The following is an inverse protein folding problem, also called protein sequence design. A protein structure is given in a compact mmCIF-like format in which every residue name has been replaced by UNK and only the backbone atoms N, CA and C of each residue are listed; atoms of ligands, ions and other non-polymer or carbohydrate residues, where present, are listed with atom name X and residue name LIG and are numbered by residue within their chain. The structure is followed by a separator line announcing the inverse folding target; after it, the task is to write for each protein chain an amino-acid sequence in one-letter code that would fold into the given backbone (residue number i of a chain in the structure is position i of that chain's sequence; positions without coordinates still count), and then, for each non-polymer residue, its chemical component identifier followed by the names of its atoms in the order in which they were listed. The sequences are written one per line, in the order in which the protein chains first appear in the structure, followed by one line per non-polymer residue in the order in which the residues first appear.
data_IF_049397731622
#
_entry.id   IF_049397731622
#
_cell.length_a   1.000
_cell.length_b   1.000
_cell.length_c   1.000
_cell.angle_alpha   90.00
_cell.angle_beta   90.00
_cell.angle_gamma   90.00
#
_symmetry.space_group_name_H-M   'P 1'
#
loop_
_entity.id
_entity.type
_entity.pdbx_description
1 polymer ?
#
# COMPACT_ATOMS: atom_id res chain seq x y z
N UNK A 1 -23.25 1.69 -19.30
CA UNK A 1 -23.03 0.27 -19.92
C UNK A 1 -22.34 -0.37 -19.69
N UNK A 2 -21.09 -0.05 -19.53
CA UNK A 2 -19.95 -0.73 -19.54
C UNK A 2 -20.41 -1.85 -18.05
N UNK A 3 -20.34 -0.94 -16.79
CA UNK A 3 -20.94 -2.21 -15.33
C UNK A 3 -22.02 -3.19 -15.67
N UNK A 4 -23.03 -2.52 -16.54
CA UNK A 4 -24.27 -3.50 -16.67
C UNK A 4 -23.81 -4.86 -17.45
N UNK A 5 -22.61 -4.69 -18.75
CA UNK A 5 -22.47 -5.72 -19.62
C UNK A 5 -21.25 -6.33 -18.97
N UNK A 6 -20.68 -6.20 -17.91
CA UNK A 6 -19.52 -6.72 -17.45
C UNK A 6 -20.42 -7.32 -16.48
N UNK A 7 -21.31 -6.97 -15.43
CA UNK A 7 -21.95 -7.76 -14.28
C UNK A 7 -22.93 -8.67 -14.90
N UNK A 8 -23.12 -8.78 -16.25
CA UNK A 8 -24.38 -9.47 -16.79
C UNK A 8 -23.39 -10.83 -17.69
N UNK A 9 -22.04 -10.66 -17.56
CA UNK A 9 -20.78 -11.97 -17.87
C UNK A 9 -20.44 -12.82 -16.53
N UNK A 10 -20.32 -13.93 -16.74
CA UNK A 10 -19.98 -14.85 -15.22
C UNK A 10 -18.82 -14.64 -14.98
N UNK A 11 -18.43 -13.45 -14.02
CA UNK A 11 -17.22 -13.12 -14.03
C UNK A 11 -17.54 -12.83 -12.38
N UNK A 12 -16.15 -13.06 -11.33
CA UNK A 12 -15.60 -13.29 -10.41
C UNK A 12 -15.66 -12.36 -9.89
N UNK A 13 -15.74 -11.10 -10.16
CA UNK A 13 -16.09 -9.57 -9.62
C UNK A 13 -17.25 -8.80 -10.03
N UNK A 14 -17.78 -7.94 -9.32
CA UNK A 14 -18.83 -7.30 -10.00
C UNK A 14 -18.59 -5.98 -9.85
N UNK A 15 -18.81 -4.98 -10.70
CA UNK A 15 -18.42 -4.07 -10.74
C UNK A 15 -20.28 -3.17 -10.28
N UNK A 16 -19.94 -1.96 -9.83
CA UNK A 16 -21.07 -0.66 -9.96
C UNK A 16 -21.22 0.70 -9.30
N UNK A 17 -21.78 1.52 -9.45
CA UNK A 17 -22.08 3.24 -8.95
C UNK A 17 -21.33 3.54 -8.39
N UNK A 18 -20.77 4.65 -7.68
CA UNK A 18 -20.04 4.99 -6.67
C UNK A 18 -19.41 6.39 -6.77
N UNK A 19 -19.24 6.62 -5.50
CA UNK A 19 -18.66 8.57 -5.51
C UNK A 19 -17.37 8.76 -6.60
N UNK A 20 -17.09 7.45 -6.90
CA UNK A 20 -15.87 7.82 -8.07
C UNK A 20 -16.20 7.81 -9.44
N UNK A 21 -17.47 7.25 -9.62
CA UNK A 21 -18.11 6.69 -11.01
C UNK A 21 -18.22 7.92 -11.82
N UNK A 22 -18.25 9.05 -11.98
CA UNK A 22 -18.18 9.80 -12.86
C UNK A 22 -16.29 10.82 -13.21
N UNK A 23 -15.64 10.09 -12.30
CA UNK A 23 -13.97 10.18 -12.48
C UNK A 23 -13.15 9.16 -13.67
N UNK A 24 -13.01 9.42 -14.23
CA UNK A 24 -11.69 9.10 -15.31
C UNK A 24 -10.23 8.35 -14.63
N UNK A 25 -10.19 7.04 -15.13
CA UNK A 25 -8.82 6.37 -14.42
C UNK A 25 -7.85 7.23 -14.03
N UNK A 26 -7.21 7.91 -14.97
CA UNK A 26 -6.46 8.51 -15.09
C UNK A 26 -6.08 9.95 -13.96
N UNK A 27 -7.73 10.30 -13.75
CA UNK A 27 -8.05 11.21 -12.84
C UNK A 27 -7.43 10.81 -11.12
N UNK A 28 -7.43 9.26 -10.99
CA UNK A 28 -7.52 8.66 -10.21
C UNK A 28 -6.48 8.08 -9.59
N UNK A 29 -5.45 7.48 -11.00
CA UNK A 29 -3.99 6.92 -10.62
C UNK A 29 -3.27 7.84 -10.77
N UNK A 30 -1.95 7.43 -9.90
CA UNK A 30 -0.44 7.79 -10.24
C UNK A 30 -0.17 7.44 -11.81
N UNK A 31 1.06 8.31 -12.69
CA UNK A 31 1.62 7.99 -14.16
C UNK A 31 2.77 6.77 -13.80
N UNK A 32 2.85 6.40 -14.69
CA UNK A 32 4.51 5.00 -14.60
C UNK A 32 4.98 5.79 -14.48
N UNK A 33 5.59 7.36 -15.42
CA UNK A 33 6.60 8.14 -14.98
C UNK A 33 6.78 8.94 -13.29
N UNK A 34 7.26 7.86 -12.93
CA UNK A 34 7.87 8.40 -11.90
C UNK A 34 9.15 9.53 -11.39
N UNK A 35 8.55 10.55 -11.93
CA UNK A 35 9.68 12.01 -12.50
C UNK A 35 10.29 11.84 -11.52
N UNK A 36 9.93 12.12 -9.79
CA UNK A 36 10.51 12.49 -8.85
C UNK A 36 11.65 11.37 -8.41
N UNK A 37 12.68 11.13 -9.50
CA UNK A 37 13.96 10.76 -9.00
C UNK A 37 14.63 11.68 -7.68
N UNK A 38 14.50 11.30 -6.99
CA UNK A 38 15.53 12.18 -5.51
C UNK A 38 16.70 12.16 -6.81
N UNK A 39 17.07 13.26 -7.14
CA UNK A 39 18.36 13.26 -7.48
C UNK A 39 19.61 12.60 -6.69
N UNK A 40 19.31 12.10 -5.55
CA UNK A 40 20.08 11.86 -4.75
C UNK A 40 20.08 10.45 -3.87
N UNK A 41 19.37 9.23 -4.38
CA UNK A 41 19.73 8.14 -4.31
C UNK A 41 21.12 7.81 -4.82
N UNK A 42 22.25 7.93 -3.93
CA UNK A 42 22.95 7.26 -4.83
C UNK A 42 23.65 6.01 -4.67
N UNK A 43 24.10 5.60 -5.69
CA UNK A 43 24.46 3.87 -5.61
C UNK A 43 24.78 3.21 -4.28
N UNK A 44 25.17 3.94 -3.15
CA UNK A 44 25.28 3.40 -2.13
C UNK A 44 23.69 3.19 -1.46
N UNK A 45 23.00 4.13 -1.31
CA UNK A 45 22.09 3.88 -0.72
C UNK A 45 20.93 2.74 -1.60
N UNK A 46 20.79 2.93 -2.98
CA UNK A 46 20.49 1.27 -3.25
C UNK A 46 20.94 0.63 -3.29
N UNK A 47 22.37 0.00 -3.04
CA UNK A 47 23.34 -1.45 -2.27
C UNK A 47 22.79 -1.40 -0.46
N UNK A 48 22.70 -0.46 0.06
CA UNK A 48 22.30 -0.76 1.53
C UNK A 48 20.76 -1.23 1.25
N UNK A 49 19.98 -0.89 0.12
CA UNK A 49 18.42 -1.15 0.75
C UNK A 49 18.24 -2.71 0.13
N UNK A 50 19.26 -2.83 -1.38
CA UNK A 50 18.87 -4.46 -1.71
C UNK A 50 19.52 -5.34 -0.70
N UNK A 51 20.74 -5.00 -0.16
CA UNK A 51 21.40 -6.14 1.08
C UNK A 51 20.29 -5.88 2.07
N UNK A 52 19.67 -5.28 2.36
CA UNK A 52 18.54 -5.00 3.40
C UNK A 52 17.58 -6.00 3.55
N UNK A 53 17.12 -6.09 2.09
CA UNK A 53 15.74 -6.56 1.77
C UNK A 53 16.09 -8.26 1.62
N UNK A 54 17.60 -8.53 0.97
CA UNK A 54 17.96 -9.52 0.71
C UNK A 54 18.22 -10.49 2.38
N UNK A 55 18.65 -9.83 3.56
CA UNK A 55 18.61 -10.36 4.35
C UNK A 55 17.55 -10.53 5.30
N UNK A 56 16.51 -9.81 4.60
CA UNK A 56 14.55 -10.32 5.02
C UNK A 56 14.45 -11.70 4.28
N UNK A 57 14.81 -11.31 2.52
CA UNK A 57 14.10 -12.60 2.49
C UNK A 57 15.16 -13.75 2.63
N UNK A 58 16.46 -13.82 3.28
CA UNK A 58 17.20 -14.87 3.54
C UNK A 58 16.98 -15.43 5.12
N UNK A 59 16.35 -14.63 5.74
CA UNK A 59 15.25 -14.76 6.94
C UNK A 59 14.47 -15.83 7.05
N UNK A 60 13.51 -15.16 5.44
CA UNK A 60 11.96 -16.08 5.18
C UNK A 60 12.48 -17.25 4.84
N UNK A 61 13.16 -17.45 3.37
CA UNK A 61 13.88 -19.10 3.78
C UNK A 61 14.07 -19.80 5.10
N UNK A 62 15.09 -19.15 5.19
CA UNK A 62 15.39 -20.11 6.76
C UNK A 62 14.42 -20.31 7.72
N UNK A 63 13.27 -19.43 8.34
CA UNK A 63 12.09 -19.39 8.80
C UNK A 63 10.98 -20.36 8.16
N UNK A 64 10.70 -20.53 7.05
CA UNK A 64 9.61 -20.94 6.31
C UNK A 64 10.61 -22.39 5.50
N UNK A 65 11.77 -22.77 5.66
CA UNK A 65 12.51 -24.21 5.31
C UNK A 65 11.70 -25.38 6.09
N UNK A 66 10.88 -25.26 7.00
CA UNK A 66 10.76 -26.53 7.67
C UNK A 66 9.15 -26.42 8.11
N UNK A 67 8.16 -24.90 7.35
CA UNK A 67 6.59 -25.02 7.94
C UNK A 67 5.85 -24.46 6.64
N UNK A 68 4.69 -25.10 6.31
CA UNK A 68 3.95 -24.45 5.03
C UNK A 68 3.68 -23.24 5.62
N UNK A 69 3.39 -21.89 4.81
CA UNK A 69 2.57 -20.47 4.94
C UNK A 69 1.25 -20.76 5.42
N UNK A 70 0.38 -19.98 6.24
CA UNK A 70 -0.81 -20.13 6.99
C UNK A 70 -1.78 -20.33 5.23
N UNK A 71 -3.00 -21.09 5.05
CA UNK A 71 -3.58 -20.56 3.93
C UNK A 71 -4.21 -19.31 4.12
N UNK A 72 -4.40 -18.96 5.12
CA UNK A 72 -5.11 -17.18 5.61
C UNK A 72 -4.54 -16.77 6.17
N UNK A 73 -4.08 -15.36 5.52
CA UNK A 73 -4.20 -14.46 6.84
C UNK A 73 -4.78 -13.23 6.24
N UNK A 74 -5.38 -12.49 7.05
CA UNK A 74 -5.92 -11.20 7.39
C UNK A 74 -5.64 -10.30 8.74
N UNK A 75 -4.64 -9.28 8.57
CA UNK A 75 -3.91 -8.72 9.30
C UNK A 75 -5.20 -7.92 10.32
N UNK A 76 -6.55 -7.50 9.42
CA UNK A 76 -7.60 -6.90 10.31
C UNK A 76 -8.56 -7.57 11.15
N UNK A 77 -8.41 -8.90 11.28
CA UNK A 77 -8.94 -10.11 12.20
C UNK A 77 -8.05 -10.04 13.47
N UNK A 78 -6.95 -9.55 13.55
CA UNK A 78 -5.52 -9.13 14.60
C UNK A 78 -5.42 -8.12 14.95
N UNK A 79 -6.26 -6.84 14.38
CA UNK A 79 -6.00 -5.72 14.71
C UNK A 79 -5.06 -4.96 14.21
N UNK A 80 -4.14 -5.31 13.50
CA UNK A 80 -3.00 -4.75 12.99
C UNK A 80 -3.05 -4.33 11.61
N UNK A 81 -4.43 -3.52 11.32
CA UNK A 81 -4.77 -2.73 10.36
C UNK A 81 -5.68 -1.48 10.90
N UNK A 82 -5.62 -0.08 10.30
CA UNK A 82 -6.39 0.92 10.89
C UNK A 82 -7.21 1.29 10.09
N UNK A 83 -8.36 1.78 10.75
CA UNK A 83 -9.29 2.34 9.41
C UNK A 83 -9.01 2.80 7.85
N UNK A 84 -9.91 2.77 7.10
CA UNK A 84 -10.02 3.15 5.92
C UNK A 84 -9.68 4.58 5.62
N UNK A 85 -8.86 5.26 4.68
CA UNK A 85 -9.12 6.72 4.45
C UNK A 85 -9.28 6.93 3.22
N UNK A 86 -9.48 8.48 3.13
CA UNK A 86 -9.66 8.95 1.77
C UNK A 86 -8.75 9.95 1.49
N UNK A 87 -7.92 9.36 0.43
CA UNK A 87 -7.30 10.64 -0.22
C UNK A 87 -7.76 11.96 -0.85
N UNK A 88 -9.01 11.52 -1.38
CA UNK A 88 -9.76 12.23 -2.34
C UNK A 88 -8.77 12.85 -3.46
N UNK A 89 -8.97 14.44 -4.04
CA UNK A 89 -8.27 14.36 -5.35
C UNK A 89 -6.95 14.78 -5.27
N UNK A 90 -6.50 14.58 -4.01
CA UNK A 90 -4.84 14.27 -3.87
C UNK A 90 -4.21 13.01 -4.34
N UNK A 91 -2.99 12.85 -5.24
CA UNK A 91 -2.99 11.85 -5.91
C UNK A 91 -2.28 11.15 -5.38
N UNK A 92 -2.27 10.92 -3.73
CA UNK A 92 -1.58 10.98 -2.45
C UNK A 92 -1.26 9.56 -1.56
N UNK A 93 -1.83 8.34 -2.52
CA UNK A 93 -1.71 7.27 -2.26
C UNK A 93 0.21 6.50 -1.94
N UNK A 94 0.73 7.24 -2.30
CA UNK A 94 2.10 6.89 -2.07
C UNK A 94 2.41 6.93 -0.28
N UNK A 95 1.99 8.18 -0.01
CA UNK A 95 2.22 8.74 1.13
C UNK A 95 0.60 8.13 2.21
N UNK A 96 -0.40 7.57 1.65
CA UNK A 96 -1.28 6.93 2.50
C UNK A 96 -0.74 5.33 2.64
N UNK A 97 -0.17 5.13 1.51
CA UNK A 97 0.28 3.21 1.59
C UNK A 97 1.74 3.02 2.60
N UNK A 98 2.88 4.19 2.76
CA UNK A 98 3.96 4.67 3.23
C UNK A 98 3.31 4.27 5.04
N UNK A 99 2.08 5.45 5.13
CA UNK A 99 2.07 5.16 6.51
C UNK A 99 0.66 4.30 6.84
N UNK A 100 0.13 3.59 6.31
CA UNK A 100 -0.58 2.37 6.39
C UNK A 100 0.55 1.03 6.68
N UNK A 101 1.25 1.34 6.23
CA UNK A 101 2.55 0.52 6.48
C UNK A 101 3.62 0.60 8.02
N UNK A 102 3.46 2.02 7.99
CA UNK A 102 4.30 2.40 9.51
C UNK A 102 3.16 1.58 11.13
N UNK A 103 1.38 1.93 10.71
CA UNK A 103 0.55 1.77 11.48
C UNK A 103 0.78 0.05 11.91
N UNK A 104 0.68 -0.49 10.47
CA UNK A 104 0.71 -1.88 10.56
C UNK A 104 1.41 -2.92 10.98
N UNK A 105 2.34 -2.38 10.44
CA UNK A 105 4.07 -3.09 10.94
C UNK A 105 4.60 -2.85 12.67
N UNK A 106 3.77 -1.37 13.08
CA UNK A 106 4.73 -1.21 14.42
C UNK A 106 3.55 -2.10 15.31
N UNK A 107 2.28 -1.99 14.99
CA UNK A 107 1.32 -3.03 15.89
C UNK A 107 2.42 -4.05 15.56
N UNK A 108 2.51 -5.45 14.87
CA UNK A 108 2.69 -6.58 14.44
C UNK A 108 4.02 -6.52 15.53
N UNK A 109 4.82 -5.77 15.60
CA UNK A 109 6.37 -5.88 15.83
C UNK A 109 6.17 -5.52 17.60
N UNK A 110 5.70 -4.54 17.78
CA UNK A 110 5.16 -4.05 19.55
C UNK A 110 4.42 -4.73 19.81
N UNK A 111 3.69 -5.52 19.64
CA UNK A 111 2.12 -6.45 20.17
C UNK A 111 1.37 -5.74 20.62
N UNK A 112 1.19 -4.50 20.36
CA UNK A 112 0.31 -2.94 21.08
C UNK A 112 -1.16 -3.73 20.60
N UNK A 113 -2.46 -3.73 20.96
CA UNK A 113 -3.44 -3.83 20.59
C UNK A 113 -4.43 -2.84 19.68
N UNK A 114 -3.55 -1.40 19.06
CA UNK A 114 -3.75 -0.67 18.53
C UNK A 114 -2.99 0.66 18.18
N UNK A 115 -2.94 1.43 17.53
CA UNK A 115 -2.08 2.73 17.24
C UNK A 115 -3.46 3.93 16.63
N UNK A 116 -2.97 5.12 16.85
CA UNK A 116 -3.54 5.99 16.13
C UNK A 116 -3.05 5.92 14.81
N UNK A 117 -4.27 6.88 14.41
CA UNK A 117 -3.92 6.69 12.60
C UNK A 117 -2.61 8.27 12.55
N UNK A 118 -1.90 7.54 11.64
CA UNK A 118 -0.39 8.40 11.31
C UNK A 118 -1.26 9.72 10.58
N UNK A 119 -0.44 11.31 10.93
CA UNK A 119 -0.64 12.25 9.60
C UNK A 119 0.16 11.33 8.74
N UNK A 120 -1.05 11.82 7.54
CA UNK A 120 -0.42 11.21 6.10
C UNK A 120 -0.50 12.52 5.16
N UNK A 121 -1.01 13.95 6.05
CA UNK A 121 -0.83 15.02 5.56
C UNK A 121 0.66 15.54 6.09
N UNK A 122 1.37 15.73 6.68
CA UNK A 122 2.69 15.64 7.53
C UNK A 122 3.66 14.81 6.60
N UNK A 123 3.39 13.65 6.03
CA UNK A 123 4.53 13.26 4.79
C UNK A 123 4.22 14.19 3.48
N UNK A 124 3.19 14.66 3.21
CA UNK A 124 2.74 15.71 2.17
C UNK A 124 3.34 16.77 2.12
N UNK A 125 3.08 17.27 3.04
CA UNK A 125 3.75 18.74 3.48
C UNK A 125 4.95 19.39 3.46
N UNK A 126 5.60 17.61 4.09
CA UNK A 126 7.22 17.93 4.54
C UNK A 126 7.93 17.12 3.48
N UNK A 127 7.40 17.01 2.32
CA UNK A 127 8.81 16.04 0.87
C UNK A 127 8.82 18.07 0.28
N UNK A 128 9.90 17.15 -0.56
CA UNK A 128 10.74 18.23 -1.04
C UNK A 128 10.41 19.64 -1.74
N UNK A 129 9.61 18.94 -2.67
CA UNK A 129 9.18 19.16 -4.03
C UNK A 129 7.34 20.17 -3.65
N UNK A 130 6.76 20.89 -4.27
CA UNK A 130 5.71 21.50 -4.05
C UNK A 130 4.12 20.36 -4.86
N UNK A 131 4.57 19.75 -4.86
CA UNK A 131 4.18 18.75 -6.32
C UNK A 131 3.18 17.59 -5.72
N UNK A 132 2.96 17.19 -4.21
CA UNK A 132 2.99 15.90 -3.68
C UNK A 132 1.60 15.36 -3.97
N UNK A 133 0.66 15.95 -4.32
CA UNK A 133 -0.53 15.83 -4.79
C UNK A 133 -0.49 15.15 -6.24
N UNK A 134 0.49 15.27 -7.06
CA UNK A 134 0.67 15.08 -8.52
C UNK A 134 0.81 13.56 -8.92
N UNK A 135 0.95 12.56 -8.11
CA UNK A 135 0.85 11.29 -7.56
C UNK A 135 2.62 11.26 -8.46
N UNK A 136 3.57 12.16 -8.19
CA UNK A 136 5.16 12.07 -8.79
C UNK A 136 6.12 11.24 -7.38
N UNK A 137 5.30 10.93 -6.45
CA UNK A 137 6.51 10.59 -5.37
C UNK A 137 6.18 8.53 -5.14
N UNK A 138 6.78 8.49 -4.66
CA UNK A 138 7.38 6.48 -4.19
C UNK A 138 7.05 6.48 -3.06
N UNK A 139 6.55 4.94 -2.83
CA UNK A 139 5.55 4.66 -1.09
C UNK A 139 7.30 5.12 -0.52
N UNK A 140 8.53 4.83 -1.02
CA UNK A 140 9.22 4.86 -0.52
C UNK A 140 10.01 6.02 0.07
N UNK A 141 9.46 6.88 -0.42
CA UNK A 141 9.67 8.62 -0.40
C UNK A 141 9.30 8.83 0.79
N UNK A 142 7.76 8.24 1.17
CA UNK A 142 6.92 8.52 2.41
C UNK A 142 8.05 7.83 3.52
N UNK A 143 8.56 6.67 3.36
CA UNK A 143 9.13 5.91 4.93
C UNK A 143 10.28 6.72 4.78
N UNK A 144 10.99 7.40 3.86
CA UNK A 144 12.22 7.54 3.56
C UNK A 144 11.96 9.04 4.47
N UNK A 145 10.76 9.95 4.16
CA UNK A 145 10.83 11.66 4.96
C UNK A 145 10.51 11.13 5.92
N UNK A 146 9.72 10.33 6.44
CA UNK A 146 9.32 10.02 8.11
C UNK A 146 10.68 9.66 8.86
N UNK A 147 11.69 8.69 8.27
CA UNK A 147 12.54 8.93 9.10
C UNK A 147 13.88 9.67 9.01
N UNK A 148 13.76 10.77 8.35
CA UNK A 148 14.73 11.84 7.85
C UNK A 148 14.13 12.94 8.97
N UNK A 149 12.85 13.08 9.46
CA UNK A 149 12.16 14.02 9.95
C UNK A 149 12.16 13.36 11.50
N UNK A 150 12.39 12.16 11.50
CA UNK A 150 12.45 11.86 13.47
C UNK A 150 11.21 11.34 13.77
N UNK A 151 10.50 10.97 12.05
CA UNK A 151 9.27 9.91 13.15
C UNK A 151 8.15 10.83 12.37
N UNK A 152 6.98 10.12 12.46
CA UNK A 152 5.30 10.84 12.33
C UNK A 152 4.57 10.68 13.54
N UNK A 153 3.64 12.19 13.15
CA UNK A 153 2.43 12.64 14.28
C UNK A 153 1.34 11.91 14.08
N UNK A 154 0.70 11.85 14.38
CA UNK A 154 -1.24 11.16 14.99
C UNK A 154 -2.10 12.11 14.29
N UNK A 155 -2.46 11.44 13.35
CA UNK A 155 -3.78 12.37 12.13
C UNK A 155 -4.48 13.50 13.17
N UNK A 156 -4.58 13.34 13.98
CA UNK A 156 -5.53 14.58 15.33
C UNK A 156 -4.38 15.74 15.49
N UNK A 157 -3.47 15.35 15.50
CA UNK A 157 -2.26 16.45 15.41
C UNK A 157 -1.76 17.15 14.08
N UNK A 158 -2.25 16.75 13.17
CA UNK A 158 -1.76 17.02 11.69
C UNK A 158 -2.94 16.23 10.97
N UNK A 159 -4.08 17.38 10.73
CA UNK A 159 -5.17 16.32 9.92
C UNK A 159 -4.96 17.25 8.44
N UNK A 160 -5.61 15.64 7.65
CA UNK A 160 -5.53 15.38 6.76
C UNK A 160 -6.30 16.59 5.95
N UNK A 161 -6.21 16.99 4.64
CA UNK A 161 -6.07 18.40 4.37
C UNK A 161 -6.79 18.33 2.73
N UNK A 162 -6.33 17.57 1.92
CA UNK A 162 -5.91 16.91 0.49
C UNK A 162 -5.50 17.44 -0.47
N UNK A 163 -4.24 18.54 -0.11
CA UNK A 163 -3.44 19.18 -0.56
C UNK A 163 -2.41 19.39 -0.07
N UNK A 164 -1.39 19.91 -1.33
CA UNK A 164 0.03 20.13 -0.56
C UNK A 164 -0.01 21.77 -0.02
N UNK A 165 0.27 21.66 1.35
CA UNK A 165 1.17 23.00 2.20
C UNK A 165 1.89 22.99 2.44
N UNK A 166 2.13 23.49 3.66
CA UNK A 166 3.77 23.86 4.56
C UNK A 166 3.84 23.24 5.27
N UNK A 167 4.93 22.53 5.08
CA UNK A 167 5.82 21.76 6.19
C UNK A 167 6.13 22.31 7.52
N UNK A 168 4.66 22.10 8.92
CA UNK A 168 4.71 22.43 9.76
C UNK A 168 5.07 21.04 10.63
N UNK A 169 5.04 20.11 10.96
CA UNK A 169 5.67 19.17 11.47
C UNK A 169 6.49 19.07 12.38
N UNK A 170 6.52 18.58 13.91
CA UNK A 170 6.68 18.65 14.42
C UNK A 170 7.24 17.34 15.26
N UNK A 171 8.71 16.73 15.32
CA UNK A 171 9.09 15.52 15.57
C UNK A 171 9.31 15.19 17.07
N UNK A 172 8.99 16.14 17.83
CA UNK A 172 8.70 15.94 19.13
C UNK A 172 7.49 15.14 19.31
N UNK A 173 6.30 15.79 18.35
CA UNK A 173 5.10 14.93 18.77
C UNK A 173 4.96 13.71 17.80
N UNK A 174 6.26 13.10 16.91
CA UNK A 174 6.51 11.42 16.37
C UNK A 174 5.83 10.53 17.67
N UNK A 175 4.79 9.30 17.10
CA UNK A 175 4.32 8.83 17.75
C UNK A 175 4.72 7.13 17.41
N UNK A 176 5.61 7.38 15.94
CA UNK A 176 6.23 6.38 15.13
C UNK A 176 7.47 6.57 14.53
N UNK A 177 8.77 5.80 14.99
CA UNK A 177 9.61 6.30 14.50
C UNK A 177 10.59 5.23 13.45
N UNK A 178 11.19 5.48 12.33
CA UNK A 178 11.88 4.07 11.41
C UNK A 178 12.90 4.95 11.03
N UNK A 179 13.64 3.77 10.57
CA UNK A 179 14.87 4.11 10.32
C UNK A 179 15.09 4.24 8.62
N UNK A 180 14.32 3.99 7.99
CA UNK A 180 14.15 3.48 6.46
C UNK A 180 12.95 2.91 6.08
N UNK A 181 13.63 2.01 5.31
CA UNK A 181 12.37 0.89 4.42
C UNK A 181 13.77 -0.34 3.80
N UNK A 182 12.73 -0.91 3.83
CA UNK A 182 13.27 -2.37 2.53
C UNK A 182 12.66 -2.31 1.10
N UNK A 183 13.08 -2.00 0.33
CA UNK A 183 12.69 -2.58 -1.11
C UNK A 183 12.85 -3.16 -1.66
N UNK A 184 11.49 -4.21 -2.11
CA UNK A 184 11.92 -5.40 -2.65
C UNK A 184 11.73 -5.47 -3.76
N UNK A 185 12.63 -5.78 -5.18
CA UNK A 185 12.26 -5.89 -6.29
C UNK A 185 11.17 -6.91 -6.62
N UNK A 186 10.97 -7.17 -7.92
CA UNK A 186 10.12 -8.61 -8.54
C UNK A 186 10.06 -9.47 -7.10
N UNK A 187 9.04 -10.25 -6.75
CA UNK A 187 8.60 -10.53 -5.94
C UNK A 187 7.47 -11.66 -6.19
N UNK A 188 8.34 -13.09 -6.08
CA UNK A 188 6.90 -14.37 -6.46
C UNK A 188 6.30 -14.76 -5.30
N UNK A 189 4.54 -15.19 -5.87
CA UNK A 189 3.44 -15.35 -4.99
C UNK A 189 3.99 -15.17 -3.28
N UNK A 190 4.77 -17.02 -3.43
CA UNK A 190 5.03 -17.41 -1.98
C UNK A 190 5.85 -16.73 -1.13
N UNK A 191 6.99 -15.55 -1.93
CA UNK A 191 7.69 -14.68 -1.38
C UNK A 191 7.14 -13.44 -0.64
N UNK A 192 6.20 -12.94 -1.58
CA UNK A 192 4.89 -11.92 -0.89
C UNK A 192 4.02 -12.16 0.03
N UNK A 193 3.57 -13.80 0.03
CA UNK A 193 3.03 -14.57 1.02
C UNK A 193 3.65 -14.38 2.12
N UNK A 194 5.73 -15.13 2.29
CA UNK A 194 5.64 -15.17 3.11
C UNK A 194 6.55 -13.83 4.13
N UNK A 195 6.53 -12.58 3.17
CA UNK A 195 6.53 -11.27 3.80
C UNK A 195 5.30 -10.93 4.53
N UNK A 196 4.35 -10.97 4.01
CA UNK A 196 2.83 -10.55 4.41
C UNK A 196 2.54 -10.83 6.00
N UNK A 197 2.86 -12.89 5.65
CA UNK A 197 2.65 -13.29 7.09
C UNK A 197 3.51 -13.06 7.83
N UNK A 198 5.20 -12.89 7.97
CA UNK A 198 6.27 -12.92 8.82
C UNK A 198 6.12 -11.12 9.61
N UNK A 199 5.91 -10.83 8.72
CA UNK A 199 6.34 -8.98 8.82
C UNK A 199 4.92 -7.52 9.45
N UNK A 200 3.84 -8.95 8.39
CA UNK A 200 2.47 -8.05 8.68
C UNK A 200 2.05 -6.94 7.53
N UNK A 201 1.40 -5.97 7.49
CA UNK A 201 0.78 -5.52 5.96
C UNK A 201 2.26 -4.66 5.20
N UNK A 202 2.07 -4.81 4.23
CA UNK A 202 3.07 -4.31 2.83
C UNK A 202 2.79 -3.78 2.26
N UNK A 203 3.41 -2.64 1.90
CA UNK A 203 2.99 -1.74 1.18
C UNK A 203 3.42 -2.14 -0.36
N UNK A 204 2.67 -2.42 -1.39
CA UNK A 204 2.78 -2.01 -2.57
C UNK A 204 2.18 -1.55 -3.76
N UNK A 205 2.92 -1.72 -4.89
CA UNK A 205 2.63 -0.76 -6.41
C UNK A 205 1.82 -1.26 -7.29
N UNK A 206 0.30 -0.71 -7.45
CA UNK A 206 -0.87 -1.75 -8.07
C UNK A 206 -0.65 -0.88 -9.43
N UNK A 207 -1.00 -1.82 -10.55
CA UNK A 207 -1.38 -1.33 -11.93
C UNK A 207 -2.69 -1.06 -11.72
N UNK A 208 -2.98 0.01 -11.87
CA UNK A 208 -5.23 0.10 -12.27
C UNK A 208 -5.54 -0.14 -12.83
N UNK A 209 -6.69 -0.04 -13.27
CA UNK A 209 -7.63 -0.37 -14.45
C UNK A 209 -9.19 -0.08 -14.21
N UNK A 210 -10.04 0.85 -14.27
CA UNK A 210 -11.42 0.48 -14.16
C UNK A 210 -11.73 0.28 -12.72
N UNK A 211 -10.93 0.58 -11.76
CA UNK A 211 -11.18 0.44 -10.33
C UNK A 211 -11.83 0.97 -10.09
N UNK A 212 -12.54 2.25 -10.08
CA UNK A 212 -13.33 3.45 -9.76
C UNK A 212 -14.75 2.58 -10.04
N UNK A 213 -14.94 1.53 -10.40
CA UNK A 213 -15.82 0.99 -10.40
C UNK A 213 -16.18 -0.58 -9.54
N UNK A 214 -15.32 -0.93 -9.00
CA UNK A 214 -14.96 -2.21 -8.24
C UNK A 214 -16.02 -1.60 -7.10
N UNK A 215 -16.83 -3.55 -6.99
CA UNK A 215 -17.56 -3.31 -6.05
C UNK A 215 -16.77 -4.57 -5.14
N UNK A 216 -17.29 -5.94 -5.44
CA UNK A 216 -17.24 -7.06 -4.86
C UNK A 216 -16.54 -8.35 -5.62
N UNK A 217 -16.07 -9.05 -5.34
CA UNK A 217 -15.56 -10.11 -5.73
C UNK A 217 -14.21 -10.33 -6.15
N UNK A 218 -13.57 -11.13 -6.30
CA UNK A 218 -12.01 -11.40 -6.96
C UNK A 218 -11.89 -10.79 -8.03
N UNK A 219 -11.65 -9.68 -8.11
CA UNK A 219 -11.06 -9.32 -9.57
C UNK A 219 -9.58 -10.07 -9.95
N UNK A 220 -9.71 -10.05 -11.14
CA UNK A 220 -9.04 -11.06 -12.05
C UNK A 220 -8.70 -10.28 -13.13
N UNK A 221 -8.91 -9.07 -14.00
CA UNK A 221 -8.73 -8.54 -14.95
C UNK A 221 -7.09 -8.53 -15.36
N UNK A 222 -6.36 -8.89 -16.19
CA UNK A 222 -4.95 -8.81 -16.76
C UNK A 222 -4.50 -7.92 -17.55
N UNK A 223 -5.67 -7.11 -18.00
CA UNK A 223 -5.86 -5.49 -18.64
C UNK A 223 -5.57 -4.41 -17.32
N UNK A 224 -4.66 -4.15 -16.55
CA UNK A 224 -4.32 -3.08 -16.08
C UNK A 224 -3.36 -2.61 -16.10
N UNK A 225 -3.94 -0.99 -16.96
CA UNK A 225 -2.70 -0.31 -18.00
C UNK A 225 -2.82 1.16 -17.97
N UNK A 226 -3.71 1.46 -16.94
CA UNK A 226 -4.40 2.97 -16.95
C UNK A 226 -3.91 4.23 -15.81
N UNK A 227 -3.00 3.45 -15.16
CA UNK A 227 -2.16 3.53 -14.17
C UNK A 227 -1.65 3.05 -12.48
N UNK A 228 -0.92 4.01 -12.04
CA UNK A 228 -0.96 3.15 -10.51
C UNK A 228 -1.50 3.81 -9.32
N UNK A 229 -1.95 2.67 -8.01
CA UNK A 229 -1.71 3.04 -6.95
C UNK A 229 -0.99 2.51 -6.05
N UNK A 230 -0.58 3.31 -4.94
CA UNK A 230 -0.46 3.12 -4.08
C UNK A 230 -0.79 2.36 -2.64
N UNK A 231 -0.67 0.96 -2.36
CA UNK A 231 -1.70 0.52 -1.28
C UNK A 231 -1.23 -0.16 -0.18
N UNK A 232 -2.12 -0.90 0.33
CA UNK A 232 -1.47 -1.36 1.29
C UNK A 232 -2.09 -2.89 1.33
N UNK A 233 -1.06 -4.47 0.94
CA UNK A 233 -1.41 -5.72 1.24
C UNK A 233 -1.44 -6.08 2.33
N UNK A 234 -3.03 -6.40 3.30
CA UNK A 234 -2.99 -6.67 5.08
C UNK A 234 -3.21 -8.19 4.84
N UNK A 235 -3.58 -8.96 3.77
CA UNK A 235 -3.65 -10.26 4.00
C UNK A 235 -3.80 -11.29 2.53
N UNK A 236 -4.03 -12.49 2.56
CA UNK A 236 -4.32 -13.35 1.63
C UNK A 236 -5.44 -14.12 1.72
N UNK A 237 -6.00 -14.98 1.19
CA UNK A 237 -7.09 -16.00 1.46
C UNK A 237 -7.51 -16.67 0.68
N UNK A 238 -8.36 -18.24 0.48
CA UNK A 238 -8.70 -18.54 -0.68
C UNK A 238 -10.29 -18.53 -0.39
N UNK A 239 -11.33 -17.72 -1.37
CA UNK A 239 -12.75 -18.15 -1.73
C UNK A 239 -13.08 -19.17 -2.42
N UNK A 240 -14.46 -20.20 -1.14
CA UNK A 240 -14.42 -21.53 -1.86
C UNK A 240 -15.05 -21.77 -3.44
N UNK A 241 -15.62 -20.09 -3.63
CA UNK A 241 -16.04 -20.13 -5.23
C UNK A 241 -14.99 -19.43 -6.36
N UNK A 242 -13.96 -18.65 -5.54
CA UNK A 242 -14.11 -17.55 -6.27
C UNK A 242 -12.18 -17.52 -6.30
N UNK A 243 -11.83 -18.64 -5.76
CA UNK A 243 -10.35 -18.97 -5.67
C UNK A 243 -9.62 -17.96 -5.04
N UNK A 244 -8.48 -18.35 -4.96
CA UNK A 244 -7.13 -17.63 -3.90
C UNK A 244 -7.00 -16.05 -4.37
N UNK A 245 -6.83 -15.50 -3.23
CA UNK A 245 -6.93 -13.59 -3.16
C UNK A 245 -5.57 -13.29 -2.82
N UNK A 246 -5.21 -12.26 -2.99
CA UNK A 246 -4.90 -11.28 -2.31
C UNK A 246 -6.06 -10.01 -1.95
N UNK A 247 -5.69 -9.75 -0.42
CA UNK A 247 -7.07 -9.03 0.07
C UNK A 247 -5.70 -7.68 0.96
N UNK A 248 -6.19 -6.44 -0.23
CA UNK A 248 -5.86 -4.86 -0.02
C UNK A 248 -6.32 -3.65 0.34
N UNK A 249 -5.89 -3.27 1.44
CA UNK A 249 -6.27 -2.26 1.59
C UNK A 249 -6.32 -0.67 0.88
N UNK A 250 -7.19 -0.45 0.37
CA UNK A 250 -7.20 1.09 -0.99
C UNK A 250 -7.11 2.74 -0.02
N UNK A 251 -7.21 3.67 -0.65
CA UNK A 251 -7.27 4.93 0.13
C UNK A 251 -8.29 5.77 -0.49
N UNK A 252 -9.21 4.92 -0.89
CA UNK A 252 -11.03 5.67 -1.38
C UNK A 252 -11.57 5.96 -1.00
N UNK A 253 -11.87 5.76 0.16
CA UNK A 253 -12.80 5.87 0.64
C UNK A 253 -13.27 4.29 1.70
N UNK A 254 -14.29 4.23 2.48
CA UNK A 254 -15.06 3.10 3.14
C UNK A 254 -15.76 2.80 2.24
N UNK A 255 -16.84 3.59 1.35
CA UNK A 255 -17.63 3.65 0.24
C UNK A 255 -17.23 2.93 -1.01
N UNK A 256 -16.03 3.01 -1.62
CA UNK A 256 -15.15 1.67 -2.80
C UNK A 256 -14.77 0.66 -1.93
N UNK A 257 -15.68 -0.43 -3.14
CA UNK A 257 -15.22 -2.06 -3.13
C UNK A 257 -15.88 -2.83 -1.92
N UNK A 258 -14.94 -3.41 -1.20
CA UNK A 258 -15.82 -4.37 -0.24
C UNK A 258 -14.87 -3.55 1.07
N UNK A 259 -16.09 -2.28 1.22
CA UNK A 259 -15.80 -1.65 2.52
C UNK A 259 -13.96 -0.93 2.78
N UNK A 260 -13.34 -0.49 1.64
CA UNK A 260 -12.40 -0.05 0.72
C UNK A 260 -11.32 -0.76 0.68
N UNK A 261 -11.60 -2.18 0.51
CA UNK A 261 -10.81 -2.83 0.19
C UNK A 261 -11.16 -3.91 -1.05
N UNK A 262 -10.32 -4.20 -1.88
CA UNK A 262 -9.99 -5.57 -3.51
C UNK A 262 -9.36 -6.35 -2.79
N UNK A 263 -10.31 -7.64 -3.18
CA UNK A 263 -9.91 -8.58 -3.55
C UNK A 263 -9.31 -9.06 -4.84
N UNK A 264 -7.59 -9.13 -5.08
CA UNK A 264 -7.01 -9.20 -6.14
C UNK A 264 -6.64 -10.43 -6.30
N UNK A 265 -7.12 -11.46 -7.61
CA UNK A 265 -6.39 -12.75 -7.72
C UNK A 265 -5.28 -13.02 -7.64
N UNK A 266 -4.95 -14.18 -6.90
CA UNK A 266 -3.86 -14.73 -6.78
C UNK A 266 -3.35 -15.71 -7.54
N UNK A 267 -3.90 -16.40 -7.96
CA UNK A 267 -4.00 -17.60 -8.75
C UNK A 267 -3.63 -16.76 -10.45
N UNK A 268 -3.19 -15.89 -10.84
CA UNK A 268 -2.64 -14.92 -11.66
C UNK A 268 -0.94 -14.41 -10.71
N UNK A 269 -0.43 -14.93 -11.20
CA UNK A 269 1.65 -14.40 -11.17
C UNK A 269 1.12 -12.47 -10.92
N UNK A 270 0.77 -12.49 -12.31
CA UNK A 270 0.55 -10.62 -12.48
C UNK A 270 -0.31 -9.80 -12.80
N UNK A 271 -1.55 -10.04 -11.88
CA UNK A 271 -2.59 -9.72 -11.60
C UNK A 271 -2.75 -8.46 -10.94
N UNK A 272 -2.69 -7.22 -11.89
CA UNK A 272 -2.25 -5.93 -11.62
C UNK A 272 -0.88 -5.87 -11.17
N UNK A 273 0.25 -6.45 -11.36
CA UNK A 273 1.34 -6.09 -11.15
C UNK A 273 1.61 -6.20 -9.63
N UNK A 274 1.26 -7.00 -8.77
CA UNK A 274 1.04 -6.94 -7.91
C UNK A 274 2.50 -7.62 -6.98
N UNK A 275 3.27 -8.04 -7.77
CA UNK A 275 4.37 -8.47 -7.29
C UNK A 275 6.04 -7.75 -7.40
N UNK A 276 5.51 -7.04 -8.95
CA UNK A 276 6.61 -6.07 -9.08
C UNK A 276 7.00 -4.81 -8.00
N UNK A 277 6.72 -4.26 -7.23
CA UNK A 277 6.99 -3.97 -6.66
C UNK A 277 6.57 -3.66 -4.78
N UNK A 278 7.20 -4.04 -3.61
CA UNK A 278 7.07 -4.24 -2.56
C UNK A 278 7.71 -3.29 -1.49
N UNK A 279 7.56 -3.01 -0.32
CA UNK A 279 8.25 -2.18 0.25
C UNK A 279 7.93 -2.34 2.03
N UNK A 280 8.70 -2.00 2.88
CA UNK A 280 8.58 -2.03 4.16
C UNK A 280 9.22 -1.21 5.01
N UNK A 281 8.38 -0.25 5.94
CA UNK A 281 9.52 -0.03 7.29
C UNK A 281 10.55 -0.65 7.61
N UNK A 282 11.66 0.12 7.54
CA UNK A 282 12.73 -0.47 8.85
C UNK A 282 12.88 0.20 10.45
N UNK A 283 13.56 -0.61 11.17
CA UNK A 283 13.21 -0.02 12.99
C UNK A 283 14.35 0.36 12.96
N UNK A 284 14.04 1.56 13.93
CA UNK A 284 14.97 1.60 14.60
C UNK A 284 15.61 0.85 16.30
N UNK A 285 16.88 0.36 16.00
CA UNK A 285 17.26 -1.01 16.83
C UNK A 285 17.30 -0.22 18.58
#
# INVERSE_FOLDING_TARGET
DKIRQHNAMNSRYKLGLNHLADLAPEELSGSDDYHYQHKSSTSYQTDQNAAKAAKFLARLSAANSNSALPEEVDWRKHGRVTSVKDEGSCRSSWAFAGAGALEGQELVRTKMNETKSLSVQSIIDCSESMNSCDGSYGIKDALMLVAAYGGIEAEENYPYTGKQGKCASDSRKSIILNDGYSEFGTLDNHKLMALVANYGPVSVKLATTDWQYYQSGVFDSLSCNTGYQGALLVGYGRDPKLGHYWLVKNSWSDKWGEAGYIRLSRDNYYTCRIGDYAVIPTWVD
#
